data_IF_592137755140
#
_entry.id   IF_592137755140
#
_cell.length_a   1.000
_cell.length_b   1.000
_cell.length_c   1.000
_cell.angle_alpha   90.00
_cell.angle_beta   90.00
_cell.angle_gamma   90.00
#
_symmetry.space_group_name_H-M   'P 1'
#
loop_
_entity.id
_entity.type
_entity.pdbx_description
1 polymer ?
#
# COMPACT_ATOMS: atom_id res chain seq x y z
N UNK A 1 -7.73 0.48 -65.70
CA UNK A 1 -6.45 0.86 -65.66
C UNK A 1 -5.49 -0.49 -65.19
N UNK A 2 -5.69 -1.35 -64.73
CA UNK A 2 -4.90 -1.64 -63.22
C UNK A 2 -5.45 -3.25 -63.62
N UNK A 3 -4.91 -4.23 -64.45
CA UNK A 3 -4.90 -5.36 -64.67
C UNK A 3 -4.47 -5.96 -65.85
N UNK A 4 -2.83 -5.74 -65.72
CA UNK A 4 -2.06 -6.43 -66.15
C UNK A 4 -0.23 -6.16 -65.53
N UNK A 5 -0.65 -6.64 -64.11
CA UNK A 5 0.44 -6.73 -63.22
C UNK A 5 1.01 -8.16 -63.06
N UNK A 6 0.62 -8.85 -63.77
CA UNK A 6 0.90 -10.26 -63.51
C UNK A 6 2.37 -10.59 -64.28
N UNK A 7 3.37 -10.64 -63.78
CA UNK A 7 4.83 -10.90 -64.36
C UNK A 7 4.76 -12.56 -64.22
N UNK A 8 4.58 -12.99 -65.02
CA UNK A 8 5.73 -14.44 -65.10
C UNK A 8 6.20 -14.59 -63.95
N UNK A 9 5.89 -15.05 -62.51
CA UNK A 9 6.51 -15.27 -61.60
C UNK A 9 6.87 -16.92 -61.61
N UNK A 10 8.21 -17.06 -61.50
CA UNK A 10 8.93 -18.64 -61.53
C UNK A 10 7.92 -19.31 -60.15
N UNK A 11 7.67 -20.64 -60.82
CA UNK A 11 6.68 -21.53 -59.83
C UNK A 11 7.67 -21.28 -58.39
N UNK A 12 8.72 -21.97 -58.53
CA UNK A 12 9.43 -21.75 -57.14
C UNK A 12 9.55 -20.00 -56.23
N UNK A 13 9.62 -19.38 -57.20
CA UNK A 13 9.41 -18.10 -55.80
C UNK A 13 7.68 -17.73 -55.69
N UNK A 14 6.98 -18.14 -56.62
CA UNK A 14 5.60 -18.24 -55.57
C UNK A 14 5.31 -18.79 -54.42
N UNK A 15 6.12 -20.56 -54.47
CA UNK A 15 6.13 -21.07 -53.55
C UNK A 15 6.70 -20.23 -52.17
N UNK A 16 7.94 -19.96 -52.90
CA UNK A 16 8.55 -18.89 -51.41
C UNK A 16 7.79 -18.16 -50.81
N UNK A 17 7.09 -17.29 -51.96
CA UNK A 17 6.56 -15.75 -51.20
C UNK A 17 5.47 -16.02 -50.41
N UNK A 18 3.91 -17.74 -51.12
CA UNK A 18 3.08 -18.03 -50.44
C UNK A 18 3.48 -18.59 -48.56
N UNK A 19 5.33 -19.39 -48.80
CA UNK A 19 5.62 -19.48 -47.76
C UNK A 19 5.83 -18.52 -47.01
N UNK A 20 6.43 -17.12 -47.09
CA UNK A 20 6.71 -16.40 -46.23
C UNK A 20 5.17 -15.84 -45.93
N UNK A 21 4.34 -15.99 -46.69
CA UNK A 21 2.64 -15.29 -46.16
C UNK A 21 2.68 -16.05 -45.33
N UNK A 22 2.72 -17.18 -45.34
CA UNK A 22 2.08 -18.35 -44.33
C UNK A 22 2.91 -18.17 -43.06
N UNK A 23 4.18 -18.13 -42.84
CA UNK A 23 5.13 -18.05 -41.67
C UNK A 23 4.76 -16.44 -41.24
N UNK A 24 4.54 -15.67 -41.64
CA UNK A 24 4.01 -14.26 -41.33
C UNK A 24 2.64 -14.15 -40.42
N UNK A 25 1.67 -15.08 -41.38
CA UNK A 25 0.17 -15.19 -40.42
C UNK A 25 0.56 -15.83 -39.27
N UNK A 26 1.38 -16.87 -39.22
CA UNK A 26 1.33 -17.92 -38.33
C UNK A 26 2.02 -17.26 -36.82
N UNK A 27 2.81 -16.38 -37.60
CA UNK A 27 3.66 -15.84 -36.18
C UNK A 27 2.79 -14.21 -35.99
N UNK A 28 1.91 -13.69 -36.70
CA UNK A 28 0.78 -12.56 -35.84
C UNK A 28 -0.21 -13.45 -35.32
N UNK A 29 -0.22 -14.20 -36.11
CA UNK A 29 -1.60 -15.74 -35.37
C UNK A 29 -1.24 -16.03 -34.06
N UNK A 30 0.08 -16.43 -33.91
CA UNK A 30 0.13 -17.22 -32.67
C UNK A 30 0.55 -15.71 -31.55
N UNK A 31 0.88 -14.61 -32.22
CA UNK A 31 1.03 -13.42 -30.75
C UNK A 31 -0.28 -13.02 -31.09
N UNK A 32 -0.95 -12.73 -31.86
CA UNK A 32 -2.76 -12.58 -31.05
C UNK A 32 -3.30 -13.09 -30.49
N UNK A 33 -3.49 -14.66 -30.90
CA UNK A 33 -3.79 -15.89 -29.67
C UNK A 33 -2.76 -16.25 -28.20
N UNK A 34 -1.86 -15.56 -28.57
CA UNK A 34 -0.99 -15.61 -27.02
C UNK A 34 -1.29 -14.37 -26.67
N UNK A 35 -1.88 -13.62 -26.93
CA UNK A 35 -2.50 -12.20 -26.38
C UNK A 35 -2.90 -12.40 -25.02
N UNK A 36 -2.29 -12.59 -24.23
CA UNK A 36 -2.93 -12.78 -22.78
C UNK A 36 -4.21 -11.44 -22.38
N UNK A 37 -5.51 -11.85 -22.19
CA UNK A 37 -6.27 -10.95 -22.01
C UNK A 37 -6.13 -10.80 -20.74
N UNK A 38 -5.62 -9.24 -19.82
CA UNK A 38 -5.12 -9.15 -19.15
C UNK A 38 -6.79 -9.18 -17.93
N UNK A 39 -6.73 -9.51 -17.33
CA UNK A 39 -7.84 -9.80 -16.30
C UNK A 39 -7.60 -9.90 -14.91
N UNK A 40 -8.26 -8.94 -14.06
CA UNK A 40 -8.60 -8.60 -12.97
C UNK A 40 -9.91 -8.57 -12.32
N UNK A 41 -10.31 -9.51 -11.43
CA UNK A 41 -11.31 -9.78 -10.47
C UNK A 41 -12.46 -8.36 -9.70
N UNK A 42 -13.39 -8.07 -10.39
CA UNK A 42 -13.95 -6.86 -9.92
C UNK A 42 -14.12 -7.02 -8.10
N UNK A 43 -14.09 -7.98 -7.26
CA UNK A 43 -13.95 -8.30 -6.52
C UNK A 43 -12.80 -7.79 -5.60
N UNK A 44 -11.53 -8.27 -6.45
CA UNK A 44 -10.27 -7.66 -5.90
C UNK A 44 -10.30 -6.12 -6.56
N UNK A 45 -10.09 -5.23 -7.70
CA UNK A 45 -10.10 -4.40 -8.00
C UNK A 45 -11.10 -3.33 -6.91
N UNK A 46 -12.47 -3.90 -6.47
CA UNK A 46 -13.45 -2.71 -5.31
C UNK A 46 -12.31 -3.07 -4.24
N UNK A 47 -12.15 -4.17 -3.36
CA UNK A 47 -11.40 -4.46 -2.57
C UNK A 47 -9.76 -3.51 -2.38
N UNK A 48 -9.14 -3.48 -3.74
CA UNK A 48 -8.25 -2.74 -3.47
C UNK A 48 -8.47 -0.95 -3.73
N UNK A 49 -9.82 0.00 -3.67
CA UNK A 49 -9.74 0.67 -4.08
C UNK A 49 -10.54 1.37 -2.61
N UNK A 50 -11.26 0.33 -1.57
CA UNK A 50 -11.54 0.97 -0.40
C UNK A 50 -9.88 0.66 0.38
N UNK A 51 -9.02 -0.35 0.08
CA UNK A 51 -8.13 -0.06 1.00
C UNK A 51 -6.86 0.76 0.70
N UNK A 52 -6.50 1.74 -0.50
CA UNK A 52 -6.30 2.65 -0.74
C UNK A 52 -6.73 4.29 0.02
N UNK A 53 -8.08 3.87 0.11
CA UNK A 53 -9.02 4.73 0.94
C UNK A 53 -8.74 5.35 2.13
N UNK A 54 -8.79 3.92 2.64
CA UNK A 54 -8.66 3.67 3.92
C UNK A 54 -6.75 3.83 4.34
N UNK A 55 -6.51 3.44 3.65
CA UNK A 55 -4.67 3.56 4.14
C UNK A 55 -4.47 5.52 3.62
N UNK A 56 -5.01 6.21 3.15
CA UNK A 56 -4.98 7.53 2.74
C UNK A 56 -5.54 8.37 4.05
N UNK A 57 -6.46 7.91 4.49
CA UNK A 57 -7.22 8.11 5.73
C UNK A 57 -6.39 7.86 6.76
N UNK A 58 -5.51 6.97 7.23
CA UNK A 58 -4.63 6.75 8.16
C UNK A 58 -3.31 7.13 7.98
N UNK A 59 -3.03 7.70 6.69
CA UNK A 59 -1.66 8.16 6.47
C UNK A 59 -1.54 10.10 6.96
N UNK A 60 -3.22 10.30 6.40
CA UNK A 60 -3.90 12.03 6.54
C UNK A 60 -3.84 11.81 8.28
N UNK A 61 -4.36 11.02 8.89
CA UNK A 61 -4.25 10.83 10.51
C UNK A 61 -2.80 10.33 10.98
N UNK A 62 -1.68 10.42 10.81
CA UNK A 62 -0.56 9.89 11.14
C UNK A 62 0.29 11.25 11.16
N UNK A 63 0.11 11.99 10.10
CA UNK A 63 0.98 12.47 9.33
C UNK A 63 1.33 13.97 10.75
N UNK A 64 0.31 14.33 11.76
CA UNK A 64 -0.31 15.16 12.44
C UNK A 64 0.21 14.80 13.88
N UNK A 65 0.12 13.54 14.06
CA UNK A 65 0.53 12.87 15.63
C UNK A 65 1.43 13.57 16.04
N UNK A 66 3.07 12.92 15.10
CA UNK A 66 4.37 13.62 15.97
C UNK A 66 4.54 15.66 16.39
N UNK A 67 3.74 16.27 15.54
CA UNK A 67 3.29 17.66 15.97
C UNK A 67 2.58 17.61 17.26
N UNK A 68 1.52 17.17 17.46
CA UNK A 68 0.59 17.42 18.35
C UNK A 68 1.49 16.66 19.67
N UNK A 69 2.20 15.68 19.29
CA UNK A 69 2.81 15.01 20.72
C UNK A 69 4.02 16.11 21.37
N UNK A 70 4.60 16.46 20.13
CA UNK A 70 5.35 18.14 20.08
C UNK A 70 4.64 19.02 21.07
N UNK A 71 3.14 19.59 20.87
CA UNK A 71 2.48 20.61 21.31
C UNK A 71 1.99 20.41 22.78
N UNK A 72 1.66 18.89 23.14
CA UNK A 72 1.67 18.85 24.30
C UNK A 72 2.50 18.84 25.29
N UNK A 73 3.53 18.13 24.93
CA UNK A 73 4.99 18.84 25.54
C UNK A 73 5.17 20.37 25.55
N UNK A 74 5.10 20.89 24.87
CA UNK A 74 5.20 22.62 25.10
C UNK A 74 4.18 23.05 25.89
N UNK A 75 2.78 22.82 25.98
CA UNK A 75 1.72 23.13 26.51
C UNK A 75 2.04 22.35 28.45
N UNK A 76 2.82 21.88 28.42
CA UNK A 76 2.76 20.37 29.59
C UNK A 76 4.12 21.93 30.13
N UNK A 77 5.20 21.71 29.54
CA UNK A 77 6.14 22.96 29.96
C UNK A 77 5.87 24.13 30.60
N UNK A 78 4.93 24.84 29.42
CA UNK A 78 4.14 26.08 30.33
C UNK A 78 3.52 26.52 30.80
N UNK A 79 3.25 25.57 31.80
CA UNK A 79 1.82 25.03 32.79
C UNK A 79 0.56 25.14 32.02
N UNK A 80 0.37 25.10 31.10
CA UNK A 80 -0.65 25.01 30.02
C UNK A 80 -1.41 23.78 30.27
N UNK A 81 -1.79 22.98 31.57
CA UNK A 81 -2.10 21.76 32.26
C UNK A 81 -3.38 21.23 31.64
N UNK A 82 -4.28 22.17 31.45
CA UNK A 82 -5.95 21.97 30.86
C UNK A 82 -5.57 21.79 29.15
N UNK A 83 -4.71 22.96 28.75
CA UNK A 83 -4.74 22.97 27.06
C UNK A 83 -4.10 21.38 26.60
N UNK A 84 -2.96 21.03 27.57
CA UNK A 84 -2.16 19.82 27.31
C UNK A 84 -3.07 18.30 27.35
N UNK A 85 -4.09 18.82 28.28
CA UNK A 85 -4.79 17.19 28.57
C UNK A 85 -5.62 17.19 27.67
N UNK A 86 -6.50 18.26 27.46
CA UNK A 86 -7.06 17.65 25.83
C UNK A 86 -6.69 17.88 24.28
N UNK A 87 -5.51 18.24 24.86
CA UNK A 87 -4.59 17.66 23.43
C UNK A 87 -4.82 16.28 23.83
N UNK A 88 -4.06 15.49 24.87
CA UNK A 88 -3.68 13.99 24.55
C UNK A 88 -4.63 13.28 24.82
N UNK A 89 -5.90 13.91 25.00
CA UNK A 89 -7.54 13.22 25.00
C UNK A 89 -8.04 12.96 23.25
N UNK A 90 -7.49 14.35 22.48
CA UNK A 90 -7.68 14.06 21.18
C UNK A 90 -7.26 13.02 20.18
N UNK A 91 -5.74 12.83 20.83
CA UNK A 91 -4.74 12.29 20.07
C UNK A 91 -4.80 10.58 20.92
N UNK A 92 -5.47 10.17 22.04
CA UNK A 92 -5.84 8.99 22.28
C UNK A 92 -6.86 8.68 21.35
N UNK A 93 -7.92 9.46 21.21
CA UNK A 93 -9.26 9.21 20.47
C UNK A 93 -8.75 9.27 19.19
N UNK A 94 -8.07 9.67 18.67
CA UNK A 94 -7.07 9.75 17.02
C UNK A 94 -6.78 8.56 17.03
N UNK A 95 -5.60 8.07 17.72
CA UNK A 95 -4.87 6.55 18.09
C UNK A 95 -5.85 5.47 17.79
N UNK A 96 -6.54 5.72 18.47
CA UNK A 96 -7.61 4.35 18.46
C UNK A 96 -8.30 4.55 16.98
N UNK A 97 -8.80 5.99 16.73
CA UNK A 97 -9.37 5.48 15.07
C UNK A 97 -8.99 4.72 14.22
N UNK A 98 -7.52 5.59 14.35
CA UNK A 98 -6.05 5.02 13.46
C UNK A 98 -6.17 3.45 12.85
N UNK A 99 -6.13 3.19 14.75
CA UNK A 99 -6.55 1.41 14.94
C UNK A 99 -7.23 0.91 14.44
N UNK A 100 -8.92 1.33 14.20
CA UNK A 100 -10.10 0.93 14.14
C UNK A 100 -9.88 1.09 12.33
N UNK A 101 -9.36 1.94 11.81
CA UNK A 101 -9.66 1.69 10.08
C UNK A 101 -7.70 0.92 10.00
N UNK A 102 -6.83 0.62 10.89
CA UNK A 102 -5.97 -0.41 10.54
C UNK A 102 -6.81 -1.38 10.13
N UNK A 103 -7.28 -2.16 11.10
CA UNK A 103 -7.93 -3.37 10.97
C UNK A 103 -9.01 -3.46 9.48
N UNK A 104 -10.05 -2.51 9.25
CA UNK A 104 -11.10 -2.44 8.60
C UNK A 104 -9.76 -2.61 6.98
N UNK A 105 -9.23 -2.01 7.19
CA UNK A 105 -7.89 -2.06 6.01
C UNK A 105 -7.09 -3.98 5.94
N UNK A 106 -6.98 -4.02 6.83
CA UNK A 106 -6.65 -6.03 6.62
C UNK A 106 -7.68 -6.54 6.04
N UNK A 107 -9.23 -6.28 6.51
CA UNK A 107 -10.43 -6.99 5.92
C UNK A 107 -10.49 -6.80 4.48
N UNK A 108 -10.18 -5.47 3.94
CA UNK A 108 -9.54 -5.89 2.40
C UNK A 108 -8.58 -6.18 1.75
N UNK A 109 -7.50 -6.03 2.70
CA UNK A 109 -6.00 -7.01 1.78
C UNK A 109 -6.18 -8.21 2.34
N UNK A 110 -7.17 -9.20 2.95
CA UNK A 110 -7.78 -10.42 3.05
C UNK A 110 -8.76 -10.84 1.87
N UNK A 111 -9.84 -9.78 1.68
CA UNK A 111 -10.67 -9.46 0.02
C UNK A 111 -9.71 -9.66 -0.84
N UNK A 112 -8.48 -8.76 -1.06
CA UNK A 112 -8.07 -9.11 -2.43
C UNK A 112 -7.02 -10.41 -2.40
N UNK A 113 -6.62 -10.87 -1.09
CA UNK A 113 -5.30 -12.12 -1.13
C UNK A 113 -6.66 -12.90 -1.16
N UNK A 114 -7.64 -13.20 -1.41
CA UNK A 114 -8.67 -14.42 -1.73
C UNK A 114 -8.61 -14.24 -3.09
N UNK A 115 -8.74 -13.66 -3.91
CA UNK A 115 -9.47 -12.92 -5.37
C UNK A 115 -8.08 -13.06 -6.12
N UNK A 116 -6.60 -12.83 -5.71
CA UNK A 116 -5.59 -12.73 -6.26
C UNK A 116 -5.38 -13.66 -7.23
N UNK A 117 -5.94 -14.89 -7.11
CA UNK A 117 -5.47 -16.33 -7.47
C UNK A 117 -6.20 -15.84 -9.68
N UNK A 118 -7.03 -15.33 -9.24
CA UNK A 118 -7.92 -15.18 -10.38
C UNK A 118 -7.48 -14.12 -11.35
N UNK A 119 -6.14 -13.60 -11.14
CA UNK A 119 -6.25 -12.57 -11.69
C UNK A 119 -5.19 -13.08 -12.92
N UNK A 120 -5.24 -12.67 -14.26
CA UNK A 120 -4.02 -13.19 -15.38
C UNK A 120 -3.93 -11.99 -16.05
N UNK A 121 -2.39 -11.45 -16.64
CA UNK A 121 -1.47 -12.53 -16.14
C UNK A 121 -0.98 -13.27 -14.80
N UNK A 122 -1.20 -14.49 -14.63
CA UNK A 122 -0.16 -14.85 -13.39
C UNK A 122 0.96 -14.52 -12.90
N UNK A 123 2.03 -13.33 -14.08
CA UNK A 123 2.79 -12.56 -13.51
C UNK A 123 2.93 -11.57 -12.80
N UNK A 124 1.32 -10.95 -13.01
CA UNK A 124 0.48 -9.99 -12.24
C UNK A 124 0.00 -10.27 -11.14
N UNK A 125 -0.33 -11.79 -11.21
CA UNK A 125 -0.83 -11.88 -10.01
C UNK A 125 -0.20 -12.23 -8.72
N UNK A 126 1.21 -12.85 -9.29
CA UNK A 126 2.17 -12.94 -8.42
C UNK A 126 3.04 -11.32 -7.53
N UNK A 127 2.37 -10.40 -9.02
CA UNK A 127 3.08 -8.58 -8.23
C UNK A 127 2.03 -7.96 -7.13
N UNK A 128 0.59 -8.57 -7.31
CA UNK A 128 -0.48 -8.17 -6.71
C UNK A 128 0.02 -8.71 -5.00
N UNK A 129 0.38 -10.23 -5.38
CA UNK A 129 0.54 -10.91 -3.95
C UNK A 129 1.83 -10.22 -3.09
N UNK A 130 2.72 -10.12 -3.69
CA UNK A 130 3.67 -9.58 -2.86
C UNK A 130 3.18 -8.19 -2.05
N UNK A 131 2.54 -7.11 -3.37
CA UNK A 131 2.20 -5.95 -2.49
C UNK A 131 0.95 -6.06 -1.34
N UNK A 132 0.50 -7.28 -1.68
CA UNK A 132 -0.52 -7.76 -0.41
C UNK A 132 -0.09 -8.04 1.25
N UNK A 133 0.87 -8.92 0.57
CA UNK A 133 1.80 -9.57 1.90
C UNK A 133 2.76 -8.35 2.46
N UNK A 134 2.97 -7.41 1.49
CA UNK A 134 3.66 -6.04 1.93
C UNK A 134 2.94 -5.24 2.97
N UNK A 135 2.42 -5.22 2.24
CA UNK A 135 0.62 -3.92 3.14
C UNK A 135 0.32 -4.79 4.12
N UNK A 136 0.12 -5.63 4.27
CA UNK A 136 -0.26 -6.63 5.52
C UNK A 136 0.85 -6.72 6.54
N UNK A 137 2.32 -6.63 5.95
CA UNK A 137 2.93 -6.73 7.25
C UNK A 137 3.54 -4.83 7.41
N UNK A 138 3.14 -4.00 6.82
CA UNK A 138 3.10 -2.73 7.05
C UNK A 138 2.19 -2.28 7.94
N UNK A 139 1.14 -3.07 7.90
CA UNK A 139 -0.01 -2.74 9.13
C UNK A 139 0.26 -3.11 10.71
N UNK A 140 0.82 -4.62 10.18
CA UNK A 140 0.97 -5.19 12.28
C UNK A 140 2.05 -4.09 12.35
N UNK A 141 3.05 -3.10 11.44
CA UNK A 141 4.21 -2.39 12.51
C UNK A 141 3.43 -0.89 12.37
N UNK A 142 2.61 -0.76 12.11
CA UNK A 142 1.66 0.73 11.85
C UNK A 142 0.49 0.56 13.57
N UNK A 143 0.30 -0.95 13.89
CA UNK A 143 -0.92 -1.39 15.17
C UNK A 143 0.24 -1.67 15.94
N UNK A 144 1.61 -1.56 15.56
CA UNK A 144 2.68 -1.82 17.01
C UNK A 144 2.81 -0.16 17.60
N UNK A 145 3.11 0.45 16.25
CA UNK A 145 3.83 2.04 16.61
C UNK A 145 2.26 2.54 17.05
N UNK A 146 1.25 2.48 17.04
CA UNK A 146 0.02 2.86 17.44
C UNK A 146 -0.47 2.72 19.02
N UNK A 147 -0.20 1.47 19.30
CA UNK A 147 0.39 0.64 20.86
C UNK A 147 1.40 1.56 21.50
N UNK A 148 2.79 1.93 20.98
CA UNK A 148 3.37 2.79 21.61
C UNK A 148 3.03 4.25 21.83
N UNK A 149 2.28 4.63 20.96
CA UNK A 149 2.07 5.99 20.61
C UNK A 149 0.79 6.21 21.95
N UNK A 150 0.15 4.68 22.24
CA UNK A 150 -0.66 4.80 22.98
C UNK A 150 -0.64 5.00 24.40
N UNK A 151 0.50 3.96 24.75
CA UNK A 151 1.48 3.88 25.82
C UNK A 151 2.41 5.03 26.56
N UNK A 152 2.98 5.77 25.37
CA UNK A 152 3.04 7.13 25.64
C UNK A 152 2.65 8.63 25.86
N UNK A 153 1.16 8.13 25.02
CA UNK A 153 0.04 9.70 25.73
C UNK A 153 -0.59 8.94 26.76
N UNK A 154 -0.56 7.60 27.27
CA UNK A 154 -0.97 7.27 28.63
C UNK A 154 -0.12 7.70 29.94
N UNK A 155 1.15 7.75 29.82
CA UNK A 155 2.49 8.27 30.65
C UNK A 155 2.51 9.71 30.41
N UNK A 156 1.82 10.74 29.71
CA UNK A 156 1.92 12.20 29.68
C UNK A 156 0.84 12.44 30.11
N UNK A 157 -0.24 11.90 30.07
CA UNK A 157 -1.79 11.91 30.86
C UNK A 157 -1.82 11.97 32.02
N UNK A 158 -0.78 10.69 33.00
CA UNK A 158 -1.01 10.39 34.06
C UNK A 158 0.40 11.38 34.56
N UNK A 159 0.95 12.25 34.01
CA UNK A 159 1.99 13.39 34.12
C UNK A 159 1.60 14.75 34.86
N UNK A 160 0.53 14.98 34.11
CA UNK A 160 -0.12 16.01 34.16
C UNK A 160 -1.13 15.99 35.03
N UNK A 161 -1.43 14.69 35.80
CA UNK A 161 -2.63 14.67 36.28
C UNK A 161 -2.03 14.53 37.86
N UNK A 162 -1.16 13.76 38.09
CA UNK A 162 -0.65 13.38 39.02
C UNK A 162 0.75 14.19 39.51
N UNK A 163 1.41 14.21 39.13
CA UNK A 163 3.08 14.76 39.49
C UNK A 163 4.04 15.12 38.24
N UNK A 164 4.61 15.88 37.94
CA UNK A 164 5.11 16.80 37.22
C UNK A 164 6.58 16.24 37.03
N UNK A 165 7.33 15.84 38.24
CA UNK A 165 8.26 15.32 38.29
C UNK A 165 9.15 13.54 38.14
N UNK A 166 7.98 13.17 38.16
CA UNK A 166 8.55 11.75 37.59
C UNK A 166 8.78 11.23 36.55
N UNK A 167 9.53 11.81 36.03
CA UNK A 167 10.48 10.98 34.96
C UNK A 167 11.10 9.73 34.99
N UNK A 168 10.27 8.79 34.76
CA UNK A 168 10.48 7.23 34.00
C UNK A 168 11.60 7.17 33.09
N UNK A 169 12.25 6.25 33.28
CA UNK A 169 13.38 6.24 32.26
C UNK A 169 12.46 5.17 30.68
N UNK A 170 10.73 5.23 30.62
CA UNK A 170 9.97 4.73 29.82
C UNK A 170 9.64 5.46 29.00
N UNK A 171 9.90 6.94 29.03
CA UNK A 171 9.70 7.55 27.80
C UNK A 171 10.78 7.66 26.83
N UNK A 172 11.68 7.95 27.00
CA UNK A 172 12.62 7.97 25.98
C UNK A 172 12.64 6.04 25.04
N UNK A 173 12.44 5.57 25.99
CA UNK A 173 12.41 4.29 25.31
C UNK A 173 11.21 3.65 24.53
N UNK A 174 10.50 4.58 24.27
CA UNK A 174 8.85 4.61 23.86
C UNK A 174 8.97 5.55 22.66
N UNK A 175 9.76 6.50 23.11
CA UNK A 175 10.00 7.65 21.58
C UNK A 175 10.61 7.06 20.83
N UNK A 176 12.07 6.00 20.91
CA UNK A 176 12.75 5.16 20.23
C UNK A 176 11.93 3.99 19.73
N UNK A 177 11.06 3.31 19.92
CA UNK A 177 10.16 2.19 19.38
C UNK A 177 9.29 3.09 18.63
N UNK A 178 8.79 4.17 18.90
CA UNK A 178 7.62 5.05 18.47
C UNK A 178 8.27 5.15 16.72
N UNK A 179 9.75 5.84 16.87
CA UNK A 179 10.75 6.04 15.61
C UNK A 179 11.15 4.99 14.97
N UNK A 180 11.46 3.95 15.24
CA UNK A 180 11.79 2.37 15.32
C UNK A 180 10.85 2.09 14.24
N UNK A 181 9.68 1.82 14.17
CA UNK A 181 8.33 0.91 13.70
C UNK A 181 8.15 2.40 12.50
N UNK A 182 8.52 3.36 12.99
CA UNK A 182 7.79 4.79 11.99
C UNK A 182 8.71 4.46 10.37
N UNK A 183 10.20 4.72 10.88
CA UNK A 183 11.19 3.94 9.73
C UNK A 183 10.78 2.66 8.72
N UNK A 184 10.07 2.05 9.52
CA UNK A 184 9.86 0.59 9.26
C UNK A 184 8.26 0.75 8.02
N UNK A 185 7.71 1.14 8.58
CA UNK A 185 6.58 1.57 7.84
C UNK A 185 6.50 2.26 6.97
N UNK A 186 7.18 3.25 6.98
CA UNK A 186 7.94 4.42 5.81
C UNK A 186 8.98 2.98 4.28
N UNK A 187 9.54 2.50 4.77
CA UNK A 187 10.31 1.53 3.90
C UNK A 187 9.55 0.58 3.32
N UNK A 188 8.42 -0.09 4.02
CA UNK A 188 7.54 -1.08 3.85
C UNK A 188 6.20 -0.57 2.94
N UNK A 189 6.34 0.83 3.18
CA UNK A 189 5.40 1.98 2.36
C UNK A 189 5.62 2.27 0.83
N UNK A 190 6.93 2.37 0.70
CA UNK A 190 8.37 2.57 -0.75
C UNK A 190 8.36 1.27 -1.15
N UNK A 191 8.12 0.18 -0.22
CA UNK A 191 8.27 -1.25 -1.42
C UNK A 191 7.01 -1.42 -2.00
N UNK A 192 5.83 -1.64 -1.20
CA UNK A 192 4.74 -2.07 -1.46
C UNK A 192 3.95 -0.91 -2.81
N UNK A 193 4.49 0.66 -2.77
CA UNK A 193 4.41 1.55 -3.75
C UNK A 193 5.44 0.65 -5.38
N UNK A 194 6.37 0.46 -5.35
CA UNK A 194 7.29 0.01 -6.21
C UNK A 194 6.29 -1.09 -6.62
N UNK A 195 6.06 -2.17 -5.64
CA UNK A 195 5.17 -3.58 -6.51
C UNK A 195 3.84 -3.14 -6.82
N UNK A 196 3.38 -2.31 -6.68
CA UNK A 196 2.08 -2.18 -6.95
C UNK A 196 2.14 -1.49 -8.18
N UNK A 197 2.77 -0.30 -8.64
CA UNK A 197 3.29 0.15 -9.84
C UNK A 197 3.88 -1.06 -11.19
N UNK A 198 4.62 -2.26 -10.23
CA UNK A 198 5.22 -3.15 -10.78
C UNK A 198 3.76 -4.20 -11.42
N UNK A 199 2.80 -4.15 -10.14
CA UNK A 199 1.41 -4.88 -10.99
C UNK A 199 0.34 -3.72 -12.14
N UNK A 200 0.33 -2.56 -11.53
CA UNK A 200 -0.16 -1.87 -12.81
C UNK A 200 0.56 -1.67 -14.40
N UNK A 201 1.85 -1.94 -14.24
CA UNK A 201 2.03 -2.05 -15.56
C UNK A 201 2.41 -3.72 -16.05
N UNK A 202 1.96 -4.47 -15.67
CA UNK A 202 1.66 -5.76 -16.27
C UNK A 202 0.22 -5.71 -16.73
N UNK A 203 -0.82 -4.92 -17.17
CA UNK A 203 -1.61 -4.48 -17.67
C UNK A 203 -1.83 -3.27 -18.39
#
# INVERSE_FOLDING_TARGET
MMSKLYLKVPRQVRLFVLLLIAMFLVYFVGRFLLAQTATVPESFTQARQQASLIAQDIVGMSKDSAMRVSAISTLNNDGKYAEALALVTQELERNRQIRDKAIALSEQLQAMTLNVSAIEPKTSAQAALGAVSTEVTLIGHLLTYNDYLNQLLGIIKGKIVRDPEALSSDVSELVKKINDESIVVNELNETFNDQLDTFDRGF
#
